data_IF_202700533550
#
_entry.id   IF_202700533550
#
_cell.length_a   1.000
_cell.length_b   1.000
_cell.length_c   1.000
_cell.angle_alpha   90.00
_cell.angle_beta   90.00
_cell.angle_gamma   90.00
#
_symmetry.space_group_name_H-M   'P 1'
#
loop_
_entity.id
_entity.type
_entity.pdbx_description
1 polymer ?
#
# COMPACT_ATOMS: atom_id res chain seq x y z
N UNK A 1 -22.91 3.66 -6.56
CA UNK A 1 -22.82 2.95 -5.03
C UNK A 1 -23.93 1.66 -4.59
N UNK A 2 -23.79 0.72 -5.13
CA UNK A 2 -25.04 -0.24 -4.79
C UNK A 2 -24.84 -0.99 -3.24
N UNK A 3 -25.64 -0.72 -2.63
CA UNK A 3 -25.61 -1.18 -1.05
C UNK A 3 -25.22 -3.00 -1.54
N UNK A 4 -24.56 -3.00 -0.54
CA UNK A 4 -24.26 -4.82 -0.56
C UNK A 4 -25.20 -5.58 -0.39
N UNK A 5 -25.07 -6.42 -1.56
CA UNK A 5 -26.16 -7.48 -1.51
C UNK A 5 -26.12 -8.70 -0.48
N UNK A 6 -25.76 -8.65 0.78
CA UNK A 6 -25.83 -9.62 1.55
C UNK A 6 -26.86 -10.23 1.43
N UNK A 7 -27.47 -10.83 1.11
CA UNK A 7 -29.15 -11.73 1.73
C UNK A 7 -28.94 -12.47 3.03
N UNK A 8 -30.27 -11.48 3.98
CA UNK A 8 -30.40 -12.53 5.20
C UNK A 8 -29.70 -13.84 5.07
N UNK A 9 -29.98 -15.10 4.23
CA UNK A 9 -30.24 -16.39 3.89
C UNK A 9 -28.27 -16.40 4.54
N UNK A 10 -27.11 -15.51 3.74
CA UNK A 10 -26.38 -16.22 3.52
C UNK A 10 -25.30 -16.46 4.78
N UNK A 11 -25.81 -15.06 5.70
CA UNK A 11 -25.33 -15.48 7.29
C UNK A 11 -25.49 -16.43 8.11
N UNK A 12 -26.92 -16.94 7.87
CA UNK A 12 -27.62 -17.96 8.95
C UNK A 12 -26.24 -19.35 8.56
N UNK A 13 -25.51 -19.30 7.57
CA UNK A 13 -24.73 -20.34 7.11
C UNK A 13 -23.42 -20.86 8.00
N UNK A 14 -22.89 -19.42 8.51
CA UNK A 14 -21.90 -19.03 9.49
C UNK A 14 -21.67 -19.70 10.71
N UNK A 15 -20.79 -20.69 11.15
CA UNK A 15 -20.92 -21.13 12.35
C UNK A 15 -20.22 -20.29 13.52
N UNK A 16 -19.61 -20.88 14.73
CA UNK A 16 -19.06 -19.99 15.26
C UNK A 16 -17.53 -20.20 14.65
N UNK A 17 -16.91 -21.17 14.50
CA UNK A 17 -15.49 -21.10 14.45
C UNK A 17 -15.31 -20.21 13.03
N UNK A 18 -16.20 -20.02 12.05
CA UNK A 18 -16.16 -18.93 11.69
C UNK A 18 -16.39 -17.68 11.54
N UNK A 19 -17.19 -17.03 12.59
CA UNK A 19 -17.18 -15.97 13.52
C UNK A 19 -15.76 -15.99 13.99
N UNK A 20 -15.29 -16.73 14.81
CA UNK A 20 -13.38 -16.49 15.15
C UNK A 20 -12.56 -15.91 13.88
N UNK A 21 -12.44 -17.06 13.32
CA UNK A 21 -11.47 -16.49 11.92
C UNK A 21 -12.04 -14.99 11.61
N UNK A 22 -13.41 -14.50 10.80
CA UNK A 22 -13.62 -13.64 10.70
C UNK A 22 -13.29 -12.37 11.59
N UNK A 23 -13.23 -12.78 12.93
CA UNK A 23 -12.70 -11.75 13.84
C UNK A 23 -11.32 -11.83 13.63
N UNK A 24 -11.13 -12.95 13.65
CA UNK A 24 -8.99 -12.55 13.27
C UNK A 24 -8.61 -12.01 12.71
N UNK A 25 -9.22 -12.13 10.87
CA UNK A 25 -9.08 -11.34 9.75
C UNK A 25 -9.40 -9.97 10.03
N UNK A 26 -10.28 -9.35 10.67
CA UNK A 26 -10.84 -8.17 10.96
C UNK A 26 -9.36 -7.23 11.65
N UNK A 27 -9.21 -7.89 12.83
CA UNK A 27 -8.15 -7.51 13.73
C UNK A 27 -6.75 -7.31 12.38
N UNK A 28 -6.44 -8.76 11.76
CA UNK A 28 -5.26 -8.32 11.16
C UNK A 28 -5.27 -7.60 9.58
N UNK A 29 -6.34 -7.43 8.93
CA UNK A 29 -6.35 -6.30 8.79
C UNK A 29 -6.41 -5.06 8.71
N UNK A 30 -7.14 -4.45 9.99
CA UNK A 30 -6.91 -3.45 10.86
C UNK A 30 -5.47 -3.10 11.89
N UNK A 31 -4.22 -4.52 11.57
CA UNK A 31 -3.13 -4.00 12.57
C UNK A 31 -2.26 -2.88 12.13
N UNK A 32 -1.91 -2.84 10.61
CA UNK A 32 -1.29 -1.97 10.52
C UNK A 32 -1.81 -0.83 9.04
N UNK A 33 -1.07 0.68 9.31
CA UNK A 33 -1.53 1.70 8.06
C UNK A 33 -0.48 1.79 7.68
N UNK A 34 0.70 1.37 7.61
CA UNK A 34 1.88 1.35 6.99
C UNK A 34 1.71 0.63 5.52
N UNK A 35 1.67 1.30 4.19
CA UNK A 35 1.36 0.76 3.10
C UNK A 35 2.07 -0.51 2.49
N UNK A 36 3.47 -0.84 3.23
CA UNK A 36 4.60 -1.56 2.64
C UNK A 36 4.40 -2.89 3.54
N UNK A 37 3.50 -2.91 4.43
CA UNK A 37 3.36 -3.96 5.32
C UNK A 37 1.96 -4.64 5.12
N UNK A 38 1.33 -3.13 4.62
CA UNK A 38 -0.16 -3.40 4.70
C UNK A 38 -0.67 -4.80 3.60
N UNK A 39 -0.37 -5.41 2.77
CA UNK A 39 -0.47 -6.53 1.62
C UNK A 39 -0.36 -8.34 2.54
N UNK A 40 1.00 -8.27 3.17
CA UNK A 40 1.18 -9.14 4.62
C UNK A 40 0.41 -9.07 5.18
N UNK A 41 0.05 -8.51 5.81
CA UNK A 41 -1.28 -8.60 6.49
C UNK A 41 -3.03 -9.07 6.08
N UNK A 42 -3.25 -8.47 5.10
CA UNK A 42 -4.16 -8.98 4.15
C UNK A 42 -4.14 -10.25 3.70
N UNK A 43 -2.76 -10.13 3.21
CA UNK A 43 -2.47 -12.09 2.13
C UNK A 43 -2.54 -13.07 3.99
N UNK A 44 -2.39 -12.83 5.29
CA UNK A 44 -2.52 -13.19 6.69
C UNK A 44 -4.32 -13.81 6.76
N UNK A 45 -4.72 -12.15 6.99
CA UNK A 45 -6.29 -12.40 6.84
C UNK A 45 -7.23 -13.37 6.10
N UNK A 46 -6.28 -13.08 5.17
CA UNK A 46 -7.25 -14.13 3.84
C UNK A 46 -7.40 -15.38 4.01
N UNK A 47 -5.32 -15.92 4.42
CA UNK A 47 -5.53 -17.32 4.92
C UNK A 47 -6.56 -18.00 5.94
N UNK A 48 -6.76 -17.13 7.19
CA UNK A 48 -7.79 -17.71 8.10
C UNK A 48 -8.82 -18.33 7.46
N UNK A 49 -9.26 -17.12 6.40
CA UNK A 49 -10.64 -17.26 6.14
C UNK A 49 -10.97 -18.18 4.72
N UNK A 50 -10.06 -18.62 3.84
CA UNK A 50 -9.36 -19.41 2.90
C UNK A 50 -8.23 -20.36 2.85
N UNK A 51 -8.23 -21.00 3.82
CA UNK A 51 -7.03 -21.84 3.53
C UNK A 51 -6.63 -22.63 2.22
N UNK A 52 -5.07 -22.59 2.36
CA UNK A 52 -4.65 -23.17 0.94
C UNK A 52 -4.63 -22.03 0.06
N UNK A 53 -5.21 -20.92 -0.18
CA UNK A 53 -4.90 -20.42 -0.84
C UNK A 53 -3.57 -19.04 -0.88
N UNK A 54 -3.38 -18.96 -2.37
CA UNK A 54 -2.51 -18.08 -2.84
C UNK A 54 -3.02 -16.83 -3.18
N UNK A 55 -2.14 -15.33 -2.44
CA UNK A 55 -3.00 -14.29 -2.49
C UNK A 55 -1.90 -13.65 -3.97
N UNK A 56 -2.10 -12.44 -4.41
CA UNK A 56 -1.90 -11.73 -5.54
C UNK A 56 -2.31 -10.32 -4.92
N UNK A 57 -1.67 -8.96 -4.68
CA UNK A 57 -2.41 -7.09 -4.72
C UNK A 57 -2.12 -6.73 -5.87
N UNK A 58 -2.39 -6.09 -6.57
CA UNK A 58 -2.31 -5.60 -7.69
C UNK A 58 -2.92 -4.15 -7.73
N UNK A 59 -2.05 -2.75 -8.40
CA UNK A 59 -2.81 -1.90 -8.97
C UNK A 59 -3.12 -1.50 -10.52
N UNK A 60 -4.39 -1.42 -11.06
CA UNK A 60 -4.54 -1.53 -12.53
C UNK A 60 -5.33 -0.02 -12.98
N UNK A 61 -4.62 0.47 -13.85
CA UNK A 61 -5.03 1.67 -14.50
C UNK A 61 -5.75 0.93 -15.13
N UNK A 62 -7.19 1.20 -15.64
CA UNK A 62 -8.16 0.88 -16.40
C UNK A 62 -8.02 1.46 -17.86
N UNK A 63 -7.74 2.84 -17.51
CA UNK A 63 -7.65 3.16 -19.20
C UNK A 63 -6.30 2.89 -20.18
N UNK A 64 -5.37 2.56 -19.32
CA UNK A 64 -3.76 2.49 -20.34
C UNK A 64 -3.80 0.73 -20.18
N UNK A 65 -4.39 0.01 -19.03
CA UNK A 65 -3.94 -1.38 -18.60
C UNK A 65 -2.63 -1.53 -17.79
N UNK A 66 -2.29 -0.59 -17.53
CA UNK A 66 -0.68 -0.71 -16.72
C UNK A 66 -1.31 -1.16 -15.53
N UNK A 67 -0.72 -2.19 -15.19
CA UNK A 67 -0.48 -2.90 -13.22
C UNK A 67 0.77 -2.31 -12.61
N UNK A 68 0.61 -0.98 -11.80
CA UNK A 68 1.53 -1.10 -11.07
C UNK A 68 1.22 -1.84 -9.67
N UNK A 69 2.84 -1.98 -9.13
CA UNK A 69 2.51 -2.19 -7.28
C UNK A 69 2.11 -3.97 -7.57
N UNK A 70 2.69 -4.97 -8.06
CA UNK A 70 2.41 -6.23 -8.08
C UNK A 70 3.46 -6.87 -6.63
N UNK A 71 2.43 -6.83 -5.94
CA UNK A 71 2.62 -8.20 -4.54
C UNK A 71 2.09 -9.33 -4.42
N UNK A 72 3.27 -10.35 -4.57
CA UNK A 72 2.77 -12.25 -4.49
C UNK A 72 3.32 -12.32 -3.38
N UNK A 73 2.14 -12.96 -2.58
CA UNK A 73 2.30 -13.80 -1.11
C UNK A 73 2.86 -15.03 -1.90
N UNK A 74 3.10 -15.88 -3.39
CA UNK A 74 3.65 -17.00 -3.50
C UNK A 74 5.52 -16.80 -4.06
N UNK A 75 6.29 -16.79 -2.96
CA UNK A 75 8.02 -16.58 -3.50
C UNK A 75 8.18 -17.74 -4.22
N UNK A 76 8.00 -18.81 -4.69
CA UNK A 76 7.83 -19.80 -5.10
C UNK A 76 7.96 -20.09 -6.41
N UNK A 77 7.20 -18.83 -7.29
CA UNK A 77 7.07 -19.02 -8.79
C UNK A 77 7.86 -18.82 -9.12
N UNK A 78 8.81 -19.68 -10.14
CA UNK A 78 10.09 -19.40 -11.23
C UNK A 78 9.61 -17.59 -12.39
N UNK A 79 11.02 -17.42 -11.87
CA UNK A 79 10.93 -15.71 -12.31
C UNK A 79 10.30 -15.63 -13.66
N UNK A 80 10.71 -16.52 -14.69
CA UNK A 80 9.65 -16.58 -16.11
C UNK A 80 8.79 -16.68 -15.90
N UNK A 81 8.02 -17.35 -14.97
CA UNK A 81 6.27 -17.32 -14.64
C UNK A 81 5.77 -15.75 -14.28
N UNK A 82 6.52 -15.15 -13.20
CA UNK A 82 6.20 -14.03 -12.97
C UNK A 82 6.20 -12.93 -14.17
N UNK A 83 7.45 -12.92 -14.86
CA UNK A 83 7.75 -12.19 -15.99
C UNK A 83 6.43 -12.28 -16.95
N UNK A 84 5.89 -13.81 -17.06
CA UNK A 84 4.36 -13.85 -18.03
C UNK A 84 3.45 -13.22 -17.32
N UNK A 85 3.68 -13.50 -16.01
CA UNK A 85 2.33 -12.58 -15.32
C UNK A 85 2.33 -11.15 -15.66
N UNK A 86 3.47 -10.67 -15.31
CA UNK A 86 3.31 -9.50 -15.70
C UNK A 86 3.00 -9.32 -17.30
N UNK A 87 3.10 -9.70 -18.14
CA UNK A 87 2.63 -9.58 -19.30
C UNK A 87 1.39 -9.30 -19.87
N UNK A 88 0.44 -10.80 -19.35
CA UNK A 88 -0.61 -10.84 -19.12
C UNK A 88 -1.47 -10.67 -18.27
N UNK A 89 -1.24 -9.75 -17.40
CA UNK A 89 -1.91 -8.53 -16.45
C UNK A 89 -2.58 -7.53 -16.96
N UNK A 90 -1.95 -6.86 -18.25
CA UNK A 90 -2.87 -5.89 -18.81
C UNK A 90 -4.20 -6.41 -19.32
N UNK A 91 -4.60 -7.80 -19.55
CA UNK A 91 -5.78 -8.58 -20.19
C UNK A 91 -6.04 -9.52 -19.51
N UNK A 92 -6.61 -9.28 -18.03
CA UNK A 92 -6.69 -10.27 -17.10
C UNK A 92 -8.64 -11.04 -17.49
N UNK A 93 -9.05 -12.14 -17.78
CA UNK A 93 -10.42 -12.80 -17.97
C UNK A 93 -11.10 -11.84 -17.14
N UNK A 94 -10.81 -11.41 -15.94
CA UNK A 94 -11.82 -10.56 -15.34
C UNK A 94 -11.97 -9.16 -15.80
N UNK A 95 -11.33 -8.83 -17.27
CA UNK A 95 -10.86 -7.14 -17.35
C UNK A 95 -12.45 -6.72 -17.55
N UNK A 96 -13.65 -7.48 -18.40
CA UNK A 96 -14.56 -7.05 -18.85
C UNK A 96 -15.52 -6.51 -18.00
N UNK A 97 -15.76 -7.45 -17.08
CA UNK A 97 -16.12 -6.95 -15.61
C UNK A 97 -15.94 -5.96 -15.13
N UNK A 98 -14.41 -5.43 -14.95
CA UNK A 98 -13.52 -4.59 -14.23
C UNK A 98 -13.75 -3.47 -14.70
N UNK A 99 -14.17 -2.95 -16.58
CA UNK A 99 -14.59 -1.91 -16.90
C UNK A 99 -16.14 -2.06 -16.94
N UNK A 100 -16.53 -2.50 -16.65
CA UNK A 100 -18.52 -2.86 -16.87
C UNK A 100 -18.35 -1.85 -15.37
N UNK A 101 -18.04 -1.90 -14.67
CA UNK A 101 -17.63 -1.34 -13.33
C UNK A 101 -18.03 -2.27 -11.97
N UNK A 102 -17.99 -3.61 -12.27
CA UNK A 102 -18.09 -4.48 -10.83
C UNK A 102 -16.84 -4.37 -10.22
N UNK A 103 -17.61 -4.11 -8.77
CA UNK A 103 -16.16 -3.87 -7.76
C UNK A 103 -16.91 -5.25 -6.86
N UNK A 104 -15.85 -4.75 -5.51
CA UNK A 104 -16.17 -5.95 -4.53
C UNK A 104 -15.30 -7.58 -4.46
N UNK A 105 -16.47 -8.50 -4.20
CA UNK A 105 -16.08 -9.81 -4.85
C UNK A 105 -16.75 -10.72 -6.26
N UNK A 106 -15.60 -11.07 -7.02
CA UNK A 106 -15.74 -11.19 -7.93
C UNK A 106 -15.36 -13.13 -8.80
N UNK A 107 -15.82 -13.86 -8.18
CA UNK A 107 -15.84 -15.58 -8.78
C UNK A 107 -15.38 -15.46 -10.53
N UNK A 108 -14.43 -15.78 -10.86
CA UNK A 108 -13.75 -15.82 -11.87
C UNK A 108 -14.48 -16.81 -12.88
N UNK A 109 -15.59 -17.52 -12.31
CA UNK A 109 -16.58 -18.38 -12.86
C UNK A 109 -17.84 -17.37 -13.38
N UNK A 110 -18.14 -16.42 -12.71
CA UNK A 110 -18.89 -15.53 -12.94
C UNK A 110 -18.73 -14.35 -14.19
N UNK A 111 -17.50 -14.48 -14.41
CA UNK A 111 -16.83 -13.80 -15.76
C UNK A 111 -16.69 -14.48 -16.96
N UNK A 112 -16.40 -15.85 -16.72
CA UNK A 112 -16.06 -17.20 -17.68
C UNK A 112 -16.14 -18.04 -17.20
N UNK A 113 -17.09 -19.08 -18.29
CA UNK A 113 -16.40 -20.34 -17.86
C UNK A 113 -14.96 -21.28 -17.26
N UNK A 114 -15.53 -22.17 -16.23
CA UNK A 114 -14.14 -22.86 -16.12
C UNK A 114 -13.40 -23.47 -17.10
N UNK A 115 -13.93 -24.53 -18.39
CA UNK A 115 -13.37 -24.66 -19.20
C UNK A 115 -13.04 -23.96 -20.24
N UNK A 116 -13.53 -22.92 -20.64
CA UNK A 116 -12.66 -21.82 -21.12
C UNK A 116 -11.63 -21.05 -20.78
N UNK A 117 -11.68 -20.68 -19.35
CA UNK A 117 -10.67 -20.09 -18.00
C UNK A 117 -9.57 -20.97 -18.63
N UNK A 118 -9.43 -22.42 -18.39
CA UNK A 118 -8.46 -22.98 -18.96
C UNK A 118 -7.81 -23.49 -20.36
N UNK A 119 -8.61 -22.60 -20.95
CA UNK A 119 -7.86 -22.82 -22.48
C UNK A 119 -6.97 -21.15 -22.68
N UNK A 120 -7.53 -20.04 -21.78
CA UNK A 120 -6.90 -18.78 -21.92
C UNK A 120 -4.79 -19.33 -21.57
N UNK A 121 -4.29 -18.03 -22.38
CA UNK A 121 -2.82 -17.84 -21.88
C UNK A 121 -2.75 -17.31 -20.19
N UNK A 122 -3.45 -16.79 -19.75
CA UNK A 122 -3.30 -16.34 -18.70
C UNK A 122 -3.57 -18.01 -17.59
N UNK A 123 -4.10 -18.68 -17.74
CA UNK A 123 -4.51 -19.69 -16.95
C UNK A 123 -3.08 -20.82 -17.71
N UNK A 124 -2.97 -21.19 -18.87
CA UNK A 124 -2.05 -22.14 -19.22
C UNK A 124 -0.64 -21.77 -19.05
N UNK A 125 -0.50 -20.56 -19.24
CA UNK A 125 1.23 -19.85 -18.89
C UNK A 125 1.03 -19.20 -17.29
N UNK A 126 0.58 -19.44 -16.36
CA UNK A 126 0.76 -18.99 -15.20
C UNK A 126 0.20 -19.73 -14.40
N UNK A 127 -0.91 -19.67 -14.01
CA UNK A 127 -1.85 -20.64 -12.98
C UNK A 127 -1.74 -21.93 -13.01
N UNK A 128 -1.62 -22.75 -14.31
CA UNK A 128 -1.36 -23.99 -14.07
C UNK A 128 -0.19 -24.71 -13.81
N UNK A 129 1.19 -23.96 -13.45
CA UNK A 129 1.89 -23.85 -13.21
C UNK A 129 1.89 -24.02 -11.60
N UNK A 130 1.00 -23.13 -11.20
CA UNK A 130 1.06 -23.00 -9.34
C UNK A 130 -0.01 -24.03 -8.68
N UNK A 131 -0.51 -24.62 -9.72
CA UNK A 131 -1.42 -25.92 -8.49
C UNK A 131 -2.80 -25.45 -8.83
N UNK A 132 -2.95 -24.02 -9.10
CA UNK A 132 -4.52 -23.19 -8.13
C UNK A 132 -5.38 -23.19 -10.02
N UNK A 133 -6.62 -23.90 -9.25
CA UNK A 133 -7.64 -24.12 -10.83
C UNK A 133 -8.63 -22.81 -10.73
N UNK A 134 -9.16 -22.57 -9.42
CA UNK A 134 -9.78 -21.56 -9.26
C UNK A 134 -9.59 -20.23 -8.75
N UNK A 135 -10.15 -19.28 -9.03
CA UNK A 135 -10.23 -17.58 -8.68
C UNK A 135 -10.99 -16.83 -8.27
N UNK A 136 -10.90 -16.20 -7.19
CA UNK A 136 -11.70 -15.07 -7.20
C UNK A 136 -11.45 -13.85 -6.90
N UNK A 137 -11.27 -12.41 -7.47
CA UNK A 137 -10.76 -11.33 -7.30
C UNK A 137 -11.59 -10.44 -6.43
N UNK A 138 -11.49 -9.46 -5.51
CA UNK A 138 -12.12 -8.71 -4.76
C UNK A 138 -11.32 -7.14 -5.32
N UNK A 139 -11.87 -6.28 -5.43
CA UNK A 139 -11.88 -5.45 -6.05
C UNK A 139 -12.53 -3.81 -5.30
N UNK A 140 -11.80 -2.96 -5.66
CA UNK A 140 -12.50 -1.77 -4.70
C UNK A 140 -11.40 -0.27 -5.70
N UNK A 141 -12.19 0.83 -5.96
CA UNK A 141 -11.21 2.35 -6.58
C UNK A 141 -10.50 2.71 -5.73
N UNK A 142 -9.46 3.09 -6.01
CA UNK A 142 -8.57 4.11 -5.58
C UNK A 142 -8.79 5.49 -6.42
N UNK A 143 -7.69 6.60 -6.37
CA UNK A 143 -7.64 7.89 -6.92
C UNK A 143 -7.04 7.29 -8.63
N UNK A 144 -7.91 7.41 -9.65
CA UNK A 144 -6.73 7.01 -10.98
C UNK A 144 -6.90 5.43 -11.46
N UNK A 145 -7.08 4.73 -10.71
CA UNK A 145 -6.77 3.35 -10.13
C UNK A 145 -7.66 2.31 -9.92
N UNK A 146 -7.95 0.98 -9.77
CA UNK A 146 -8.06 -0.28 -9.31
C UNK A 146 -7.60 -0.44 -8.44
N UNK A 147 -7.99 -1.74 -7.34
CA UNK A 147 -7.31 -2.32 -6.39
C UNK A 147 -7.91 -3.98 -7.22
N UNK A 148 -6.86 -4.58 -7.12
CA UNK A 148 -6.97 -5.85 -7.20
C UNK A 148 -6.74 -7.10 -6.65
N UNK A 149 -7.43 -7.73 -5.41
CA UNK A 149 -6.87 -8.29 -4.99
C UNK A 149 -7.36 -10.08 -5.38
N UNK A 150 -6.29 -11.08 -5.63
CA UNK A 150 -7.00 -12.02 -6.16
C UNK A 150 -6.24 -13.28 -5.50
N UNK A 151 -7.01 -14.19 -5.02
CA UNK A 151 -7.38 -15.11 -4.05
C UNK A 151 -7.75 -16.24 -5.09
N UNK A 152 -6.30 -17.36 -5.45
CA UNK A 152 -6.01 -18.21 -6.05
C UNK A 152 -6.28 -19.53 -4.99
N UNK A 153 -6.74 -20.90 -5.51
CA UNK A 153 -7.12 -22.30 -4.91
C UNK A 153 -7.03 -23.34 -5.61
N UNK A 154 -6.39 -24.69 -5.44
CA UNK A 154 -6.83 -25.73 -6.03
C UNK A 154 -8.06 -26.44 -6.43
N UNK A 155 -8.82 -25.66 -5.19
CA UNK A 155 -10.71 -26.34 -5.36
C UNK A 155 -11.08 -25.18 -5.73
N UNK A 156 -12.79 -25.31 -5.81
CA UNK A 156 -13.40 -24.42 -6.36
C UNK A 156 -13.82 -23.65 -4.65
N UNK A 157 -14.69 -22.26 -4.31
CA UNK A 157 -15.03 -21.91 -3.65
C UNK A 157 -16.27 -22.33 -2.99
N UNK A 158 -16.59 -22.38 -1.58
CA UNK A 158 -17.97 -22.73 -1.08
C UNK A 158 -18.73 -21.27 -0.92
N UNK A 159 -19.69 -21.30 -0.85
CA UNK A 159 -21.04 -20.21 -0.26
C UNK A 159 -20.46 -19.58 0.56
N UNK A 160 -20.10 -20.42 1.72
CA UNK A 160 -19.35 -20.17 2.90
C UNK A 160 -18.09 -18.85 2.86
N UNK A 161 -16.89 -19.91 1.70
CA UNK A 161 -16.07 -19.20 2.24
C UNK A 161 -15.97 -17.74 0.92
N UNK A 162 -17.12 -17.68 0.22
CA UNK A 162 -17.45 -16.23 -0.82
C UNK A 162 -18.17 -15.58 0.65
N UNK A 163 -19.43 -15.69 0.86
CA UNK A 163 -19.40 -15.39 1.98
C UNK A 163 -18.72 -14.22 3.17
N UNK A 164 -17.81 -15.45 3.84
CA UNK A 164 -16.63 -14.66 4.27
C UNK A 164 -15.89 -13.10 3.75
N UNK A 165 -15.32 -13.94 2.47
CA UNK A 165 -14.92 -13.04 1.54
C UNK A 165 -15.64 -11.43 1.00
N UNK A 166 -16.95 -11.75 1.24
CA UNK A 166 -17.73 -10.31 0.77
C UNK A 166 -17.94 -9.54 2.18
N UNK A 167 -17.84 -10.39 3.58
CA UNK A 167 -17.61 -9.17 4.35
C UNK A 167 -16.75 -8.91 4.63
N UNK A 168 -15.43 -9.21 4.59
CA UNK A 168 -13.90 -8.65 4.83
C UNK A 168 -14.20 -7.67 3.38
N UNK A 169 -14.44 -7.83 2.34
CA UNK A 169 -14.13 -7.19 1.08
C UNK A 169 -14.11 -5.66 1.33
N UNK A 170 -15.24 -5.19 2.31
CA UNK A 170 -15.16 -3.42 2.60
C UNK A 170 -14.18 -3.09 3.56
N UNK A 171 -13.86 -4.18 4.55
CA UNK A 171 -12.74 -3.30 5.28
C UNK A 171 -11.24 -3.68 4.82
N UNK A 172 -11.21 -4.89 4.09
CA UNK A 172 -9.86 -4.51 3.12
C UNK A 172 -9.78 -3.35 2.30
N UNK A 173 -10.78 -2.72 1.69
CA UNK A 173 -11.07 -1.52 1.18
C UNK A 173 -10.99 -0.01 1.84
N UNK A 174 -10.89 -0.24 2.97
CA UNK A 174 -10.96 0.39 3.84
C UNK A 174 -9.52 0.79 4.25
N UNK A 175 -9.13 -0.54 4.98
CA UNK A 175 -8.11 -0.53 5.56
C UNK A 175 -6.67 0.08 4.53
N UNK A 176 -6.77 -0.37 3.38
CA UNK A 176 -5.93 0.32 2.05
C UNK A 176 -6.04 1.60 1.83
N UNK A 177 -7.51 2.09 1.51
CA UNK A 177 -7.15 3.70 1.64
C UNK A 177 -6.66 4.44 2.67
N UNK A 178 -7.24 4.09 4.06
CA UNK A 178 -6.37 4.70 4.97
C UNK A 178 -4.74 4.85 4.97
N UNK A 179 -4.31 3.62 4.86
CA UNK A 179 -2.56 3.35 4.58
C UNK A 179 -2.42 4.30 3.57
N UNK A 180 -3.08 4.44 2.59
CA UNK A 180 -2.81 5.25 1.52
C UNK A 180 -2.88 6.47 1.72
N UNK A 181 -4.19 7.08 2.20
CA UNK A 181 -4.28 8.69 3.35
C UNK A 181 -3.14 8.60 3.96
N UNK A 182 -2.50 7.86 4.70
CA UNK A 182 -1.55 8.04 6.11
C UNK A 182 -0.32 7.86 5.31
N UNK A 183 0.02 7.47 3.69
CA UNK A 183 1.02 7.53 3.42
C UNK A 183 1.07 8.62 2.94
N UNK A 184 -0.16 9.53 1.85
CA UNK A 184 0.10 10.68 1.68
C UNK A 184 0.25 11.84 2.46
N UNK A 185 -0.15 11.89 3.75
CA UNK A 185 -0.31 12.46 4.61
C UNK A 185 1.15 12.75 5.30
N UNK A 186 1.67 11.08 5.16
CA UNK A 186 3.52 11.41 5.98
C UNK A 186 4.55 11.56 4.74
N UNK A 187 4.10 11.89 3.37
CA UNK A 187 4.92 12.12 2.16
C UNK A 187 4.53 13.93 2.25
N UNK A 188 3.85 14.18 2.38
CA UNK A 188 3.24 15.84 2.21
C UNK A 188 3.79 16.11 3.80
N UNK A 189 3.91 15.50 5.22
CA UNK A 189 4.54 16.58 6.06
C UNK A 189 5.98 16.12 5.59
N UNK A 190 6.48 15.45 4.75
CA UNK A 190 8.19 15.29 4.69
C UNK A 190 8.42 16.17 3.56
N UNK A 191 7.62 16.24 2.77
CA UNK A 191 8.15 17.57 1.77
C UNK A 191 7.76 18.95 2.03
N UNK A 192 7.16 19.36 4.04
CA UNK A 192 7.42 20.18 4.14
C UNK A 192 7.82 20.48 5.09
N UNK A 193 9.55 19.46 5.17
CA UNK A 193 10.50 19.97 5.82
C UNK A 193 11.30 19.88 4.85
N UNK A 194 12.17 20.79 4.86
CA UNK A 194 12.96 20.92 4.00
C UNK A 194 14.08 19.91 3.75
N UNK A 195 14.63 19.73 2.76
CA UNK A 195 16.12 18.53 2.51
C UNK A 195 17.00 19.63 2.85
N UNK A 196 18.25 18.76 3.77
CA UNK A 196 19.68 19.11 3.50
C UNK A 196 20.11 20.03 2.33
N UNK A 197 19.70 19.31 1.49
CA UNK A 197 20.35 20.41 -0.29
C UNK A 197 19.53 21.41 -0.25
N UNK A 198 17.92 21.83 -0.09
CA UNK A 198 17.80 22.82 -0.44
C UNK A 198 18.23 24.09 0.60
N UNK A 199 17.91 23.62 2.15
CA UNK A 199 18.63 24.36 2.74
C UNK A 199 19.88 25.55 2.87
N UNK A 200 20.64 25.14 1.42
CA UNK A 200 21.91 25.29 0.83
C UNK A 200 21.34 27.06 -0.14
N UNK A 201 20.20 26.31 -0.74
CA UNK A 201 19.08 28.16 -1.80
C UNK A 201 18.80 29.02 -0.60
N UNK A 202 19.04 29.14 0.67
CA UNK A 202 18.65 29.79 1.67
C UNK A 202 20.39 30.34 2.48
N UNK A 203 21.54 30.19 1.53
CA UNK A 203 22.89 30.57 1.98
C UNK A 203 23.39 29.99 3.40
N UNK A 204 22.78 28.75 3.37
CA UNK A 204 23.38 27.92 4.59
C UNK A 204 24.54 26.59 4.03
N UNK A 205 25.97 26.40 4.57
CA UNK A 205 26.65 25.17 3.89
C UNK A 205 25.80 24.18 3.98
N UNK A 206 26.24 22.85 3.31
CA UNK A 206 26.15 21.47 3.48
C UNK A 206 25.85 21.01 5.06
N UNK A 207 26.95 21.08 5.67
CA UNK A 207 26.97 20.84 7.01
C UNK A 207 26.00 21.65 7.94
N UNK A 208 25.87 23.08 7.92
CA UNK A 208 24.83 24.04 8.48
C UNK A 208 23.38 23.26 8.22
N UNK A 209 23.44 22.83 6.82
CA UNK A 209 22.19 22.41 6.32
C UNK A 209 21.48 20.90 7.19
N UNK A 210 22.62 20.12 7.00
CA UNK A 210 22.71 18.84 8.05
C UNK A 210 22.21 18.77 9.17
N UNK A 211 22.89 19.86 10.38
CA UNK A 211 22.72 20.59 11.49
C UNK A 211 21.27 21.12 11.51
N UNK A 212 20.87 21.87 10.61
CA UNK A 212 19.83 22.59 10.89
C UNK A 212 18.57 21.50 10.81
N UNK A 213 18.63 20.37 9.66
CA UNK A 213 17.11 19.35 9.88
C UNK A 213 17.32 18.79 11.03
N UNK A 214 18.42 18.43 11.30
CA UNK A 214 17.98 17.37 13.08
C UNK A 214 17.64 18.68 14.25
N UNK A 215 17.71 20.09 13.92
CA UNK A 215 16.99 20.59 14.63
C UNK A 215 15.56 20.81 14.55
N UNK A 216 15.45 20.95 13.29
CA UNK A 216 13.63 20.74 12.95
C UNK A 216 13.05 19.53 12.92
N UNK A 217 14.20 18.35 13.42
CA UNK A 217 13.60 17.07 13.63
C UNK A 217 13.54 16.82 15.23
N UNK A 218 13.61 18.06 15.95
CA UNK A 218 13.34 18.08 17.28
C UNK A 218 14.89 17.87 18.29
N UNK A 219 15.78 17.13 17.34
CA UNK A 219 17.27 16.85 17.97
C UNK A 219 17.91 18.24 19.22
N UNK A 220 18.26 17.28 20.03
CA UNK A 220 19.44 17.92 20.76
C UNK A 220 20.39 17.97 20.42
N UNK A 221 21.72 18.95 20.90
CA UNK A 221 23.04 19.30 20.45
C UNK A 221 23.62 18.04 20.53
N UNK A 222 23.54 17.11 21.55
CA UNK A 222 23.86 15.63 22.54
C UNK A 222 23.88 14.82 21.28
N UNK A 223 22.45 14.57 20.83
CA UNK A 223 22.14 13.68 19.62
C UNK A 223 22.39 13.73 18.57
N UNK A 224 22.80 15.03 18.26
CA UNK A 224 22.92 15.69 17.32
C UNK A 224 24.52 15.04 17.11
N UNK A 225 25.57 15.69 17.84
CA UNK A 225 26.99 15.36 17.90
C UNK A 225 27.03 13.68 17.79
N UNK A 226 26.10 12.97 18.31
CA UNK A 226 26.76 11.39 18.34
C UNK A 226 26.18 11.24 16.62
N UNK A 227 24.84 11.48 16.17
CA UNK A 227 24.85 11.28 15.12
C UNK A 227 25.30 11.47 14.00
N UNK A 228 26.17 12.61 14.16
CA UNK A 228 26.91 13.16 13.00
C UNK A 228 28.75 12.82 13.81
N UNK A 229 28.91 11.95 14.48
CA UNK A 229 29.94 11.38 14.56
C UNK A 229 30.89 12.71 15.10
N UNK A 230 30.53 14.01 15.69
CA UNK A 230 31.67 15.06 16.33
C UNK A 230 31.23 15.63 17.60
N UNK A 231 31.67 16.71 18.11
CA UNK A 231 31.71 16.97 19.49
C UNK A 231 30.16 17.85 19.45
N UNK A 232 29.49 17.84 20.56
CA UNK A 232 29.08 18.56 21.29
C UNK A 232 29.22 20.14 20.65
N UNK A 233 30.51 20.58 21.14
CA UNK A 233 30.82 22.19 20.80
C UNK A 233 30.86 22.34 19.11
N UNK A 234 31.28 21.32 18.75
CA UNK A 234 30.87 21.35 17.20
C UNK A 234 29.59 21.42 16.25
N UNK A 235 28.49 21.28 16.97
CA UNK A 235 26.97 21.32 17.32
C UNK A 235 26.64 22.94 17.19
N UNK A 236 27.13 23.17 18.04
CA UNK A 236 27.34 24.45 19.06
C UNK A 236 27.74 25.52 17.94
N UNK A 237 28.39 25.57 17.46
CA UNK A 237 29.86 26.52 16.48
C UNK A 237 28.86 26.63 15.34
N UNK A 238 28.44 25.20 14.84
CA UNK A 238 27.47 25.15 13.77
C UNK A 238 25.66 25.97 13.80
N UNK A 239 24.88 25.69 15.28
CA UNK A 239 23.92 26.32 15.28
C UNK A 239 24.00 27.95 15.34
N UNK A 240 25.40 28.69 16.07
CA UNK A 240 25.54 30.06 16.26
C UNK A 240 26.07 30.09 14.90
N UNK A 241 26.17 29.72 13.91
CA UNK A 241 26.78 30.35 12.47
C UNK A 241 25.42 30.28 11.33
N UNK A 242 24.61 29.68 12.06
CA UNK A 242 23.08 29.05 11.36
C UNK A 242 22.53 30.55 11.79
N UNK A 243 22.02 30.42 12.97
CA UNK A 243 21.36 31.54 13.53
C UNK A 243 21.75 33.20 12.96
N UNK A 244 23.27 33.26 12.72
CA UNK A 244 23.83 34.67 12.32
C UNK A 244 23.31 34.42 11.07
N UNK A 245 23.12 33.71 9.96
CA UNK A 245 22.85 33.57 8.80
C UNK A 245 21.53 33.44 8.25
N UNK A 246 20.75 33.23 9.16
CA UNK A 246 19.57 33.19 9.09
C UNK A 246 18.17 34.60 9.88
N UNK A 247 19.39 35.33 10.40
CA UNK A 247 19.12 36.79 11.36
C UNK A 247 17.98 36.12 12.46
N UNK A 248 18.03 35.40 13.02
CA UNK A 248 17.28 34.79 14.18
C UNK A 248 18.26 34.46 15.77
N UNK A 249 17.63 34.41 17.13
CA UNK A 249 18.08 34.21 17.77
C UNK A 249 18.20 32.74 18.67
N UNK A 250 16.87 32.41 18.28
CA UNK A 250 16.75 30.46 18.44
C UNK A 250 16.76 29.78 17.59
N UNK A 251 16.94 28.58 18.13
CA UNK A 251 16.55 27.06 17.15
C UNK A 251 15.93 27.51 16.63
N UNK A 252 14.72 27.35 17.12
CA UNK A 252 13.00 26.96 16.91
C UNK A 252 13.42 28.69 15.49
N UNK A 253 13.52 29.31 15.70
CA UNK A 253 13.33 30.66 14.92
C UNK A 253 14.55 30.46 13.51
N UNK A 254 15.32 29.67 14.03
CA UNK A 254 16.03 29.38 12.82
C UNK A 254 15.47 28.07 11.85
N UNK A 255 14.34 27.51 12.57
CA UNK A 255 13.84 26.66 11.54
C UNK A 255 12.79 27.28 11.10
N UNK A 256 12.21 28.09 11.78
CA UNK A 256 10.85 28.57 11.03
C UNK A 256 11.15 29.63 9.56
N UNK A 257 12.47 30.59 9.90
CA UNK A 257 12.99 31.29 9.31
C UNK A 257 13.02 30.45 8.29
N UNK A 258 13.58 29.23 7.87
CA UNK A 258 14.36 28.35 6.53
C UNK A 258 12.94 28.25 6.09
N UNK A 259 11.97 27.69 6.54
CA UNK A 259 10.71 27.02 6.07
C UNK A 259 10.41 28.64 5.45
N UNK A 260 10.22 29.79 6.12
CA UNK A 260 9.25 30.84 5.24
C UNK A 260 10.53 31.08 3.55
N UNK A 261 11.87 31.37 3.96
CA UNK A 261 12.78 31.62 2.59
C UNK A 261 12.35 30.36 1.92
N UNK A 262 12.41 29.37 2.20
CA UNK A 262 12.43 28.57 1.31
C UNK A 262 10.80 28.68 0.85
N UNK A 263 9.56 28.59 1.22
CA UNK A 263 8.68 28.71 0.85
C UNK A 263 8.22 29.99 -0.21
N UNK A 264 8.85 31.08 0.32
CA UNK A 264 8.68 32.19 -0.58
C UNK A 264 9.30 32.67 -2.00
N UNK A 265 10.74 31.60 -2.03
CA UNK A 265 11.31 31.60 -2.98
C UNK A 265 10.60 30.55 -3.94
N UNK A 266 9.67 30.02 -3.66
CA UNK A 266 8.87 29.14 -4.92
C UNK A 266 7.73 29.82 -5.48
N UNK A 267 7.39 31.12 -5.06
CA UNK A 267 6.26 31.91 -5.39
C UNK A 267 6.75 33.06 -6.23
N UNK A 268 7.81 33.32 -6.72
CA UNK A 268 8.46 34.48 -7.68
C UNK A 268 8.86 34.12 -9.36
#
# INVERSE_FOLDING_TARGET
MTETDLLPSDMNSLDIFSLEALMRALAEIHSTTDLAVLPEALFCALADLVPDAGCNLDQLDLQSGIVTDVTNANPALPEQIKERVLELMPSPPAMPAYKAGRRGVIPLTDCIAQRQFRSTPHYRETLRHTGFEYQVVITFDIPGKIVVMTVNRPTDFTDKELTLLRLVAPQIALAYRNALAFSELKQAAARTIPAPKDLQQIGLTVREGVVLDWVIQGKRDREIAEILSTSPRTIHNHLQSILKKLNTETRTGAALEAFERLNGSSAS
#
